data_IF_152278866681
#
_entry.id   IF_152278866681
#
_cell.length_a   1.000
_cell.length_b   1.000
_cell.length_c   1.000
_cell.angle_alpha   90.00
_cell.angle_beta   90.00
_cell.angle_gamma   90.00
#
_symmetry.space_group_name_H-M   'P 1'
#
loop_
_entity.id
_entity.type
_entity.pdbx_description
1 polymer ?
#
# COMPACT_ATOMS: atom_id res chain seq x y z
N UNK A 1 11.12 41.53 -40.15
CA UNK A 1 11.69 40.96 -41.42
C UNK A 1 12.16 41.66 -42.00
N UNK A 2 13.95 42.15 -42.57
CA UNK A 2 13.69 43.57 -43.53
C UNK A 2 14.03 42.96 -44.38
N UNK A 3 13.21 43.47 -45.64
CA UNK A 3 13.57 43.59 -46.77
C UNK A 3 14.48 44.55 -47.34
N UNK A 4 15.14 44.40 -48.70
CA UNK A 4 16.13 45.25 -49.51
C UNK A 4 15.39 45.18 -50.93
N UNK A 5 15.01 46.29 -51.74
CA UNK A 5 15.12 46.62 -53.12
C UNK A 5 16.44 46.65 -53.65
N UNK A 6 16.51 45.54 -54.67
CA UNK A 6 17.87 45.69 -55.82
C UNK A 6 17.37 46.28 -56.87
N UNK A 7 16.14 46.70 -57.69
CA UNK A 7 15.73 47.03 -58.07
C UNK A 7 16.55 48.60 -58.84
N UNK A 8 16.89 47.89 -60.26
CA UNK A 8 17.24 49.55 -60.71
C UNK A 8 16.02 50.29 -61.80
N UNK A 9 16.23 51.50 -61.72
CA UNK A 9 15.00 52.80 -62.28
C UNK A 9 13.41 52.23 -61.97
N UNK A 10 13.38 51.63 -61.06
CA UNK A 10 11.97 52.11 -60.78
C UNK A 10 11.94 53.23 -59.89
N UNK A 11 10.19 53.15 -60.55
CA UNK A 11 9.96 54.91 -59.87
C UNK A 11 8.84 54.31 -59.13
N UNK A 12 7.77 53.74 -59.15
CA UNK A 12 7.02 52.94 -58.07
C UNK A 12 6.98 51.41 -57.32
N UNK A 13 7.18 51.25 -56.48
CA UNK A 13 7.24 50.34 -55.82
C UNK A 13 5.77 49.62 -55.13
N UNK A 14 5.72 48.07 -54.72
CA UNK A 14 4.52 47.59 -54.41
C UNK A 14 4.93 46.82 -53.61
N UNK A 15 5.28 46.46 -52.20
CA UNK A 15 6.08 45.59 -51.67
C UNK A 15 4.44 44.62 -51.58
N UNK A 16 3.94 43.42 -51.82
CA UNK A 16 2.88 42.33 -50.97
C UNK A 16 3.92 41.44 -50.39
N UNK A 17 3.06 41.45 -49.23
CA UNK A 17 3.74 40.67 -48.02
C UNK A 17 3.01 39.42 -47.78
N UNK A 18 2.16 38.85 -48.74
CA UNK A 18 1.15 37.36 -48.71
C UNK A 18 0.61 37.35 -47.43
N UNK A 19 0.30 38.09 -46.58
CA UNK A 19 -0.64 38.41 -45.69
C UNK A 19 -1.25 38.96 -45.69
N UNK A 20 -2.01 39.91 -46.56
CA UNK A 20 -2.83 40.67 -46.94
C UNK A 20 -2.24 41.94 -46.93
N UNK A 21 -1.09 42.90 -45.95
CA UNK A 21 -0.07 43.68 -45.66
C UNK A 21 0.71 44.03 -46.91
N UNK A 22 0.64 45.37 -46.85
CA UNK A 22 1.17 45.53 -47.93
C UNK A 22 2.53 47.28 -47.86
N UNK A 23 3.22 47.32 -48.78
CA UNK A 23 4.55 48.63 -48.28
C UNK A 23 4.73 49.39 -49.61
N UNK A 24 5.28 50.32 -49.76
CA UNK A 24 5.39 51.20 -50.96
C UNK A 24 7.14 51.98 -50.57
N UNK A 25 7.24 51.33 -49.40
CA UNK A 25 8.56 52.22 -49.04
C UNK A 25 9.64 51.11 -49.77
N UNK A 26 10.84 52.09 -49.96
CA UNK A 26 12.05 51.02 -51.05
C UNK A 26 12.59 49.49 -49.92
N UNK A 27 12.64 49.73 -48.43
CA UNK A 27 13.34 48.97 -47.75
C UNK A 27 12.95 48.59 -46.46
N UNK A 28 11.30 48.31 -47.16
CA UNK A 28 10.53 48.19 -45.64
C UNK A 28 11.10 47.11 -44.72
N UNK A 29 11.04 47.28 -43.58
CA UNK A 29 10.46 46.07 -42.29
C UNK A 29 8.81 45.74 -41.96
N UNK A 30 8.90 44.54 -42.11
CA UNK A 30 7.27 44.03 -41.85
C UNK A 30 7.53 42.58 -40.80
N UNK A 31 6.59 42.63 -40.05
CA UNK A 31 6.37 41.75 -38.75
C UNK A 31 5.00 40.92 -39.71
N UNK A 32 5.41 39.20 -39.24
CA UNK A 32 4.58 38.41 -39.62
C UNK A 32 3.62 37.85 -38.06
N UNK A 33 2.00 37.73 -38.54
CA UNK A 33 1.46 37.34 -37.13
C UNK A 33 2.01 36.01 -36.94
N UNK A 34 1.92 35.11 -37.49
CA UNK A 34 2.59 33.71 -36.91
C UNK A 34 3.37 33.18 -38.07
N UNK A 35 3.65 31.22 -37.40
CA UNK A 35 4.01 30.87 -38.33
C UNK A 35 3.64 30.49 -39.99
N UNK A 36 3.75 30.41 -41.20
CA UNK A 36 3.38 30.44 -42.63
C UNK A 36 3.86 30.51 -43.49
N UNK A 37 3.60 29.81 -44.83
CA UNK A 37 4.13 30.43 -46.05
C UNK A 37 3.90 31.48 -46.68
N UNK A 38 4.55 32.44 -46.77
CA UNK A 38 3.97 33.62 -47.09
C UNK A 38 4.53 33.84 -48.14
N UNK A 39 3.85 34.25 -49.42
CA UNK A 39 4.54 34.65 -50.67
C UNK A 39 4.74 36.28 -50.85
N UNK A 40 6.35 36.27 -50.85
CA UNK A 40 6.00 37.77 -50.78
C UNK A 40 6.62 38.40 -52.88
N UNK A 41 5.53 39.36 -52.81
CA UNK A 41 6.10 40.05 -53.87
C UNK A 41 6.25 41.30 -54.41
N UNK A 42 7.42 41.33 -55.02
CA UNK A 42 7.85 42.89 -55.20
C UNK A 42 7.14 43.31 -56.58
N UNK A 43 6.33 44.06 -57.00
CA UNK A 43 6.04 45.25 -57.99
C UNK A 43 6.56 46.19 -58.20
N UNK A 44 7.09 46.30 -59.35
CA UNK A 44 8.23 47.80 -59.96
C UNK A 44 7.65 48.46 -60.99
N UNK A 45 7.20 49.61 -61.09
CA UNK A 45 6.87 50.27 -62.42
C UNK A 45 7.58 51.57 -62.94
N UNK A 46 7.88 51.60 -64.20
CA UNK A 46 8.35 53.12 -64.46
C UNK A 46 7.54 53.46 -65.89
N UNK A 47 7.93 54.75 -66.38
CA UNK A 47 7.36 54.83 -67.59
C UNK A 47 7.25 53.98 -68.63
N UNK A 48 8.32 52.76 -68.78
CA UNK A 48 8.39 51.86 -69.62
C UNK A 48 7.33 50.43 -69.40
N UNK A 49 7.13 49.95 -68.37
CA UNK A 49 6.33 49.12 -68.11
C UNK A 49 6.31 48.89 -66.33
N UNK A 50 5.90 47.84 -66.09
CA UNK A 50 6.48 46.58 -64.77
C UNK A 50 6.79 45.31 -65.07
N UNK A 51 7.28 44.99 -63.42
CA UNK A 51 7.83 43.67 -63.67
C UNK A 51 7.91 43.80 -62.27
N UNK A 52 7.58 42.30 -61.82
CA UNK A 52 7.38 41.75 -61.10
C UNK A 52 8.28 40.43 -60.52
N UNK A 53 8.82 40.51 -59.32
CA UNK A 53 9.46 39.69 -58.42
C UNK A 53 8.67 38.72 -57.50
N UNK A 54 9.14 37.42 -57.41
CA UNK A 54 8.36 36.46 -56.09
C UNK A 54 9.34 35.57 -55.27
N UNK A 55 9.12 36.02 -54.37
CA UNK A 55 9.96 34.54 -53.37
C UNK A 55 9.28 34.30 -51.49
N UNK A 56 8.69 33.25 -51.68
CA UNK A 56 8.85 32.37 -50.34
C UNK A 56 9.43 32.23 -49.47
N UNK A 57 8.78 33.26 -48.27
CA UNK A 57 9.41 33.01 -46.81
C UNK A 57 8.29 32.13 -46.33
N UNK A 58 9.13 30.70 -45.31
CA UNK A 58 8.43 29.83 -44.55
C UNK A 58 8.99 30.42 -43.27
N UNK A 59 7.60 30.85 -42.66
CA UNK A 59 8.04 30.24 -40.76
C UNK A 59 7.66 29.23 -40.03
N UNK A 60 8.42 28.79 -39.72
CA UNK A 60 7.82 27.72 -39.15
C UNK A 60 7.45 27.65 -37.96
N UNK A 61 6.34 26.97 -37.13
CA UNK A 61 6.36 27.14 -35.56
C UNK A 61 7.56 27.05 -34.58
N UNK A 62 6.96 28.07 -33.34
CA UNK A 62 8.54 27.90 -32.39
C UNK A 62 8.13 26.07 -32.14
N UNK A 63 9.25 25.51 -31.32
CA UNK A 63 9.38 24.64 -30.73
C UNK A 63 8.77 24.54 -28.97
N UNK A 64 7.68 23.76 -28.59
CA UNK A 64 7.19 24.15 -27.62
C UNK A 64 6.90 22.28 -26.61
N UNK A 65 7.80 22.60 -25.56
CA UNK A 65 8.12 21.41 -24.82
C UNK A 65 7.19 20.82 -24.00
N UNK A 66 6.34 19.66 -24.17
CA UNK A 66 5.20 18.95 -23.41
C UNK A 66 5.42 17.55 -23.48
N UNK A 67 4.67 16.60 -22.51
CA UNK A 67 4.83 15.46 -21.88
C UNK A 67 4.04 14.82 -21.08
N UNK A 68 3.55 13.53 -21.48
CA UNK A 68 3.00 13.10 -20.29
C UNK A 68 3.34 11.55 -20.35
N UNK A 69 2.95 10.32 -19.02
CA UNK A 69 3.27 9.67 -18.40
C UNK A 69 2.25 8.60 -18.20
N UNK A 70 2.58 7.68 -17.98
CA UNK A 70 1.74 6.28 -17.42
C UNK A 70 0.98 6.28 -15.58
N UNK A 71 2.24 6.70 -15.39
CA UNK A 71 1.74 6.93 -13.95
C UNK A 71 3.20 7.10 -13.40
N UNK A 72 2.98 8.09 -12.01
CA UNK A 72 3.96 9.08 -11.27
C UNK A 72 4.33 8.76 -10.54
N UNK A 73 4.47 7.46 -9.97
CA UNK A 73 4.61 6.81 -8.77
C UNK A 73 4.68 5.00 -9.03
N UNK A 74 5.34 4.80 -7.70
CA UNK A 74 5.63 2.95 -7.39
C UNK A 74 6.51 2.43 -6.10
N UNK A 75 6.48 0.98 -5.96
CA UNK A 75 7.55 0.80 -4.98
C UNK A 75 8.43 0.48 -5.88
N UNK A 76 9.74 0.76 -5.79
CA UNK A 76 11.35 0.33 -6.76
C UNK A 76 11.45 -0.94 -6.52
N UNK A 77 11.27 -1.58 -7.57
CA UNK A 77 11.75 -1.05 -9.51
C UNK A 77 10.37 -1.34 -9.34
N UNK A 78 10.26 -0.02 -10.65
CA UNK A 78 9.43 -0.10 -11.19
C UNK A 78 9.58 1.17 -12.74
N UNK A 79 9.29 0.67 -13.40
CA UNK A 79 9.30 1.17 -15.36
C UNK A 79 8.01 2.86 -15.64
N UNK A 80 8.76 3.16 -16.34
CA UNK A 80 7.66 4.92 -16.60
C UNK A 80 7.95 4.77 -17.88
N UNK A 81 6.85 5.24 -18.23
CA UNK A 81 6.85 4.94 -20.12
C UNK A 81 6.27 6.41 -20.17
N UNK A 82 7.41 7.32 -20.86
CA UNK A 82 7.12 9.00 -21.14
C UNK A 82 6.37 8.72 -22.34
N UNK A 83 5.73 9.58 -22.71
CA UNK A 83 5.35 10.08 -24.24
C UNK A 83 5.51 11.60 -24.16
N UNK A 84 5.85 12.37 -25.48
CA UNK A 84 6.24 13.63 -26.24
C UNK A 84 4.62 13.83 -26.38
N UNK A 85 4.41 15.17 -25.99
CA UNK A 85 3.55 15.92 -26.72
C UNK A 85 3.68 17.45 -27.43
N UNK A 86 4.97 17.59 -27.30
CA UNK A 86 5.68 18.76 -27.75
C UNK A 86 5.18 18.86 -29.55
N UNK A 87 5.14 20.31 -29.71
CA UNK A 87 4.95 20.79 -30.79
C UNK A 87 5.51 21.51 -31.29
N UNK A 88 5.84 21.88 -32.75
CA UNK A 88 6.24 23.07 -33.45
C UNK A 88 7.52 22.58 -34.06
N UNK A 89 7.39 21.18 -34.83
CA UNK A 89 8.29 20.30 -35.86
C UNK A 89 9.42 19.56 -35.11
N UNK A 90 9.51 19.03 -34.01
CA UNK A 90 10.51 18.71 -33.24
C UNK A 90 11.36 17.89 -34.25
N UNK A 91 12.93 18.44 -33.81
CA UNK A 91 14.06 17.38 -34.37
C UNK A 91 14.90 17.04 -33.78
N UNK A 92 14.98 17.49 -32.46
CA UNK A 92 15.64 16.66 -31.23
C UNK A 92 15.10 16.74 -29.67
N UNK A 93 15.34 15.40 -28.92
CA UNK A 93 14.33 15.23 -27.66
C UNK A 93 15.69 15.60 -26.74
N UNK A 94 15.62 16.28 -25.86
CA UNK A 94 16.98 15.81 -24.59
C UNK A 94 15.91 15.77 -23.42
N UNK A 95 15.88 14.51 -22.80
CA UNK A 95 15.71 13.44 -21.49
C UNK A 95 16.50 14.11 -20.32
N UNK A 96 16.10 14.60 -19.17
CA UNK A 96 16.91 13.91 -18.08
C UNK A 96 15.61 13.55 -17.06
N UNK A 97 16.05 12.10 -16.24
CA UNK A 97 15.79 11.60 -15.68
C UNK A 97 16.35 11.04 -14.39
N UNK A 98 17.04 12.31 -13.38
CA UNK A 98 17.55 12.00 -12.14
C UNK A 98 17.15 10.92 -11.48
N UNK A 99 18.47 9.65 -11.07
CA UNK A 99 17.46 8.34 -10.29
C UNK A 99 17.14 7.59 -11.33
N UNK A 100 17.24 7.76 -12.46
CA UNK A 100 16.46 6.85 -13.52
C UNK A 100 17.62 6.00 -13.86
N UNK A 101 17.15 4.83 -14.64
CA UNK A 101 18.06 4.33 -15.54
C UNK A 101 17.30 3.91 -17.50
N UNK A 102 17.22 4.52 -18.32
CA UNK A 102 18.79 5.16 -18.11
C UNK A 102 18.48 6.48 -17.86
N UNK A 103 19.11 7.57 -17.40
CA UNK A 103 19.42 8.97 -16.43
C UNK A 103 19.36 9.94 -17.76
N UNK A 104 18.79 9.53 -19.16
CA UNK A 104 18.70 10.36 -20.10
C UNK A 104 18.36 9.92 -21.15
N UNK A 105 17.73 10.42 -22.07
CA UNK A 105 17.32 9.80 -23.35
C UNK A 105 17.53 11.23 -24.43
N UNK A 106 17.25 10.50 -25.94
CA UNK A 106 16.97 11.04 -26.87
C UNK A 106 15.91 10.91 -27.91
N UNK A 107 15.40 9.89 -27.27
CA UNK A 107 14.21 9.33 -28.26
C UNK A 107 12.59 10.47 -27.80
N UNK A 108 12.17 10.14 -28.49
CA UNK A 108 10.56 11.01 -28.39
C UNK A 108 9.94 10.41 -27.35
N UNK A 109 9.27 8.83 -27.18
CA UNK A 109 9.12 8.21 -25.96
C UNK A 109 9.84 6.84 -25.11
N UNK A 110 10.77 7.69 -24.50
CA UNK A 110 11.52 6.56 -23.54
C UNK A 110 10.69 5.91 -22.69
N UNK A 111 11.44 4.55 -22.34
CA UNK A 111 10.97 3.97 -20.93
C UNK A 111 12.03 4.39 -19.97
N UNK A 112 11.84 4.01 -18.66
CA UNK A 112 12.49 4.45 -17.34
C UNK A 112 12.66 3.93 -16.71
N UNK A 113 13.38 3.46 -15.90
CA UNK A 113 13.27 2.52 -14.21
C UNK A 113 13.63 3.15 -13.24
N UNK A 114 12.74 3.25 -11.97
CA UNK A 114 13.33 3.55 -10.90
C UNK A 114 13.56 2.75 -10.26
N UNK A 115 15.34 2.33 -9.42
CA UNK A 115 15.48 1.32 -9.10
C UNK A 115 15.83 1.86 -7.63
N UNK A 116 15.45 3.07 -7.22
CA UNK A 116 15.62 3.33 -5.59
C UNK A 116 15.11 4.58 -4.95
N UNK A 117 14.78 4.60 -4.04
CA UNK A 117 13.38 5.28 -3.31
C UNK A 117 14.02 6.68 -3.95
N UNK A 118 12.86 7.83 -3.68
CA UNK A 118 13.54 9.48 -3.87
C UNK A 118 12.05 9.97 -4.76
N UNK A 119 12.18 11.15 -5.18
CA UNK A 119 11.14 12.33 -5.55
C UNK A 119 11.64 12.87 -6.39
N UNK A 120 11.81 12.63 -7.87
CA UNK A 120 12.31 12.86 -8.95
C UNK A 120 11.73 14.15 -9.90
N UNK A 121 12.91 14.88 -10.19
CA UNK A 121 12.25 16.20 -11.22
C UNK A 121 12.32 14.91 -12.15
N UNK A 122 11.37 15.72 -13.25
CA UNK A 122 11.64 15.29 -15.11
C UNK A 122 11.97 16.62 -15.86
N UNK A 123 12.81 16.26 -16.66
CA UNK A 123 12.70 17.17 -17.18
C UNK A 123 12.97 16.92 -19.46
N UNK A 124 12.48 18.06 -20.22
CA UNK A 124 12.40 17.56 -21.43
C UNK A 124 13.02 18.96 -22.28
N UNK A 125 14.11 18.43 -23.01
CA UNK A 125 14.26 19.73 -23.90
C UNK A 125 14.34 19.54 -25.12
N UNK A 126 13.25 20.04 -25.80
CA UNK A 126 13.11 19.70 -27.44
C UNK A 126 13.51 21.15 -28.32
N UNK A 127 13.98 20.70 -29.32
CA UNK A 127 14.54 22.15 -30.43
C UNK A 127 14.11 21.72 -31.55
N UNK A 128 14.14 22.31 -32.47
CA UNK A 128 13.59 22.70 -34.21
C UNK A 128 14.65 23.72 -34.78
N UNK A 129 14.37 24.30 -35.89
CA UNK A 129 14.95 25.15 -36.75
C UNK A 129 15.46 26.35 -36.19
N UNK A 130 14.08 27.04 -35.54
CA UNK A 130 13.58 28.21 -34.98
C UNK A 130 14.57 28.03 -33.53
N UNK A 131 14.20 27.34 -32.40
CA UNK A 131 14.34 27.40 -31.09
C UNK A 131 14.50 25.97 -30.29
N UNK A 132 15.37 26.41 -28.54
CA UNK A 132 14.88 25.40 -28.50
C UNK A 132 13.43 25.85 -27.20
N UNK A 133 13.19 24.74 -26.49
CA UNK A 133 12.47 25.14 -25.46
C UNK A 133 12.50 24.09 -24.19
N UNK A 134 11.97 24.22 -23.03
CA UNK A 134 12.45 23.07 -22.18
C UNK A 134 10.98 23.17 -20.86
N UNK A 135 10.99 21.75 -20.70
CA UNK A 135 9.42 21.90 -19.59
C UNK A 135 10.35 20.95 -18.48
N UNK A 136 9.86 21.52 -17.50
CA UNK A 136 11.05 21.04 -15.94
C UNK A 136 9.53 20.47 -15.10
N UNK A 137 9.51 19.33 -14.93
CA UNK A 137 7.99 18.83 -13.64
C UNK A 137 8.81 18.49 -12.54
N UNK A 138 8.46 19.04 -11.16
CA UNK A 138 9.56 19.44 -9.88
C UNK A 138 8.59 18.26 -9.11
N UNK A 139 9.44 17.12 -8.79
CA UNK A 139 8.87 16.10 -7.91
C UNK A 139 7.84 15.30 -8.76
N UNK A 140 7.97 15.09 -9.70
CA UNK A 140 6.95 14.51 -10.75
C UNK A 140 7.12 12.57 -10.55
N UNK A 141 8.06 12.05 -10.17
CA UNK A 141 8.20 10.94 -10.31
C UNK A 141 8.34 10.82 -8.30
N UNK A 142 7.17 9.78 -7.97
CA UNK A 142 7.48 9.26 -6.02
C UNK A 142 8.07 7.85 -6.44
N UNK A 143 8.85 7.45 -6.25
CA UNK A 143 9.83 5.85 -6.13
C UNK A 143 9.73 5.75 -4.66
N UNK A 144 9.03 4.96 -4.15
CA UNK A 144 8.62 4.31 -2.30
C UNK A 144 9.68 3.28 -1.90
N UNK A 145 10.24 2.56 -1.31
CA UNK A 145 10.90 1.24 -0.65
C UNK A 145 9.47 0.21 -0.64
N UNK A 146 9.76 -1.03 -0.87
CA UNK A 146 8.80 -1.65 -0.93
C UNK A 146 8.54 -1.79 1.03
N UNK A 147 7.39 -1.64 1.31
CA UNK A 147 7.38 -2.22 2.56
C UNK A 147 7.52 -3.71 3.10
N UNK A 148 8.73 -3.89 4.33
CA UNK A 148 8.76 -4.77 4.92
C UNK A 148 7.72 -5.03 6.46
N UNK A 149 6.67 -6.21 6.37
CA UNK A 149 5.72 -6.28 7.76
C UNK A 149 6.52 -7.44 8.43
N UNK A 150 6.57 -6.64 9.63
CA UNK A 150 7.50 -7.92 10.76
C UNK A 150 7.11 -6.94 12.16
N UNK A 151 6.87 -8.25 13.38
CA UNK A 151 6.44 -7.78 14.58
C UNK A 151 6.76 -9.08 15.33
N UNK A 152 6.89 -7.94 16.76
CA UNK A 152 7.68 -9.14 18.08
C UNK A 152 6.23 -9.34 18.75
N UNK A 153 6.15 -10.03 19.92
CA UNK A 153 5.17 -9.88 20.92
C UNK A 153 6.01 -10.54 22.39
N UNK A 154 5.21 -9.81 23.32
CA UNK A 154 5.28 -10.71 24.86
C UNK A 154 3.99 -11.06 24.99
N UNK A 155 4.20 -12.26 26.16
CA UNK A 155 2.82 -12.72 26.76
C UNK A 155 2.83 -12.32 27.90
N UNK A 156 1.45 -11.92 28.66
CA UNK A 156 1.62 -11.63 29.85
C UNK A 156 0.42 -11.82 30.42
N UNK A 157 0.05 -13.52 31.05
CA UNK A 157 -1.45 -14.22 31.30
C UNK A 157 -2.06 -14.37 29.87
N UNK A 158 -3.27 -13.54 30.06
CA UNK A 158 -4.17 -13.81 28.62
C UNK A 158 -3.89 -12.63 27.80
N UNK A 159 -2.78 -11.48 27.69
CA UNK A 159 -2.98 -10.27 27.27
C UNK A 159 -1.52 -10.64 26.52
N UNK A 160 -1.75 -10.35 25.27
CA UNK A 160 -0.49 -10.05 24.14
C UNK A 160 -0.27 -8.36 23.55
N UNK A 161 1.63 -8.28 24.09
CA UNK A 161 1.68 -7.18 23.72
C UNK A 161 2.15 -6.82 22.57
N UNK A 162 2.26 -6.58 21.59
CA UNK A 162 2.73 -6.25 20.08
C UNK A 162 3.28 -5.22 20.18
N UNK A 163 4.86 -5.35 19.24
CA UNK A 163 5.83 -4.77 18.69
C UNK A 163 6.16 -4.63 17.33
N UNK A 164 5.60 -3.65 16.47
CA UNK A 164 5.40 -3.16 15.25
C UNK A 164 7.09 -2.80 14.72
N UNK A 165 7.93 -4.18 14.13
CA UNK A 165 9.47 -3.99 13.59
C UNK A 165 9.64 -3.85 12.09
N UNK A 166 8.30 -3.06 11.41
CA UNK A 166 8.35 -2.99 10.21
C UNK A 166 8.50 -1.69 9.55
N UNK A 167 9.43 -1.96 8.29
CA UNK A 167 10.50 -1.19 7.75
C UNK A 167 9.27 -0.81 6.39
N UNK A 168 9.57 0.53 6.00
CA UNK A 168 10.42 1.90 6.40
C UNK A 168 8.94 2.20 7.43
N UNK A 169 9.50 3.09 7.94
CA UNK A 169 8.50 4.10 8.90
C UNK A 169 7.15 4.65 7.91
N UNK A 170 6.34 5.23 8.42
CA UNK A 170 5.30 6.07 7.94
C UNK A 170 4.14 5.15 7.50
N UNK A 171 4.25 3.77 7.57
CA UNK A 171 3.22 2.80 7.10
C UNK A 171 1.86 2.47 7.41
N UNK A 172 0.53 2.75 7.20
CA UNK A 172 -0.65 2.54 7.66
C UNK A 172 -0.70 0.78 8.66
N UNK A 173 -0.81 0.63 9.37
CA UNK A 173 -0.93 -0.68 9.64
C UNK A 173 -3.00 -1.42 10.30
N UNK A 174 -3.23 -2.38 9.96
CA UNK A 174 -3.79 -3.34 10.21
C UNK A 174 -3.29 -4.82 10.43
N UNK A 175 -3.62 -4.91 12.11
CA UNK A 175 -3.67 -6.05 12.44
C UNK A 175 -4.98 -6.90 12.51
N UNK A 176 -5.10 -8.31 12.71
CA UNK A 176 -5.77 -9.12 12.69
C UNK A 176 -5.28 -10.01 13.83
N UNK A 177 -6.62 -10.99 15.01
CA UNK A 177 -5.71 -11.10 16.16
C UNK A 177 -6.18 -12.95 16.27
N UNK A 178 -6.48 -13.42 15.06
CA UNK A 178 -7.13 -14.92 14.77
C UNK A 178 -7.93 -15.72 15.89
N UNK A 179 -8.75 -14.51 16.57
CA UNK A 179 -9.99 -15.01 17.86
C UNK A 179 -11.51 -14.23 16.78
N UNK A 180 -11.00 -13.68 15.92
CA UNK A 180 -12.73 -13.14 15.45
C UNK A 180 -13.19 -11.92 16.33
N UNK A 181 -12.33 -11.20 16.96
CA UNK A 181 -12.14 -9.60 17.39
C UNK A 181 -11.59 -8.58 16.13
N UNK A 182 -12.16 -7.64 16.92
CA UNK A 182 -12.27 -6.42 15.38
C UNK A 182 -10.55 -5.75 15.10
N UNK A 183 -10.57 -6.02 13.63
CA UNK A 183 -8.53 -5.58 13.80
C UNK A 183 -8.59 -4.28 14.58
N UNK A 184 -7.16 -4.12 14.58
CA UNK A 184 -6.69 -2.56 15.41
C UNK A 184 -5.71 -1.80 14.40
N UNK A 185 -6.01 -0.49 13.82
CA UNK A 185 -4.74 0.41 13.36
C UNK A 185 -3.38 0.64 14.21
N UNK A 186 -3.45 0.57 15.52
CA UNK A 186 -2.25 1.46 16.24
C UNK A 186 -1.05 0.47 15.90
N UNK A 187 0.02 1.22 15.94
CA UNK A 187 1.26 0.78 15.53
C UNK A 187 2.00 -0.36 16.32
N UNK A 188 1.32 0.03 17.84
CA UNK A 188 1.91 -1.05 18.67
C UNK A 188 0.06 -2.07 19.58
N UNK A 189 -0.40 -2.33 19.28
CA UNK A 189 -1.63 -2.47 19.69
C UNK A 189 -1.66 -3.56 21.18
N UNK A 190 -2.13 -3.69 22.08
CA UNK A 190 -2.00 -4.39 23.21
C UNK A 190 -3.46 -5.31 22.76
N UNK A 191 -3.18 -6.62 23.08
CA UNK A 191 -4.84 -7.68 22.84
C UNK A 191 -5.45 -8.55 24.12
N UNK A 192 -6.13 -8.81 24.35
CA UNK A 192 -6.32 -10.00 25.72
C UNK A 192 -7.30 -10.84 24.79
N UNK A 193 -6.92 -12.01 24.72
CA UNK A 193 -7.97 -13.48 24.20
C UNK A 193 -8.57 -13.72 25.50
N UNK A 194 -9.73 -13.73 25.11
CA UNK A 194 -11.05 -14.34 26.05
C UNK A 194 -10.78 -15.88 26.16
N UNK A 195 -10.12 -16.58 25.54
CA UNK A 195 -10.28 -18.39 25.74
C UNK A 195 -8.54 -18.53 25.11
N UNK A 196 -8.26 -20.09 26.10
CA UNK A 196 -6.66 -20.52 25.84
C UNK A 196 -6.71 -20.92 24.64
N UNK A 197 -5.74 -20.89 23.66
CA UNK A 197 -5.50 -21.92 22.49
C UNK A 197 -4.18 -21.10 21.64
N UNK A 198 -4.62 -21.57 20.05
CA UNK A 198 -3.40 -20.94 19.18
C UNK A 198 -4.33 -20.33 18.16
N UNK A 199 -3.56 -18.63 18.66
CA UNK A 199 -4.28 -17.85 17.22
C UNK A 199 -3.48 -17.28 16.24
N UNK A 200 -3.81 -17.18 14.92
CA UNK A 200 -2.44 -16.37 14.11
C UNK A 200 -2.79 -15.23 14.07
N UNK A 201 -2.06 -14.47 14.46
CA UNK A 201 -1.64 -13.15 14.61
C UNK A 201 -1.30 -12.64 13.31
N UNK A 202 -2.29 -11.59 11.98
CA UNK A 202 -1.14 -10.77 11.29
C UNK A 202 -1.33 -9.77 11.46
N UNK A 203 -0.35 -8.79 10.80
CA UNK A 203 0.25 -7.26 10.21
C UNK A 203 0.03 -7.38 9.23
N UNK A 204 -0.71 -6.50 8.93
CA UNK A 204 -0.82 -6.17 7.13
C UNK A 204 -0.51 -4.61 7.20
N UNK A 205 0.86 -4.29 6.50
CA UNK A 205 1.40 -2.95 6.01
C UNK A 205 1.22 -2.12 4.82
N UNK A 206 0.87 -1.35 4.77
CA UNK A 206 0.85 -0.67 3.58
C UNK A 206 1.12 0.64 3.34
N UNK A 207 2.10 1.35 2.35
CA UNK A 207 2.22 2.61 2.19
C UNK A 207 1.68 3.05 0.80
N UNK A 208 1.64 4.09 -0.01
CA UNK A 208 0.89 5.16 -1.32
C UNK A 208 0.51 3.50 -2.28
N UNK A 209 1.57 2.77 -2.62
CA UNK A 209 1.71 2.22 -3.50
C UNK A 209 1.59 0.40 -3.52
N UNK A 210 2.34 0.11 -2.21
CA UNK A 210 2.11 -1.63 -1.97
C UNK A 210 1.81 -1.79 -0.94
N UNK A 211 2.22 -3.33 -0.03
CA UNK A 211 1.69 -3.85 1.00
C UNK A 211 2.13 -4.66 1.51
N UNK A 212 2.58 -5.21 2.55
CA UNK A 212 3.05 -6.81 2.89
C UNK A 212 1.90 -7.22 4.41
N UNK A 213 2.57 -8.05 4.44
CA UNK A 213 2.29 -8.81 5.51
C UNK A 213 2.80 -9.89 6.39
N UNK A 214 3.19 -10.13 7.91
CA UNK A 214 3.59 -10.91 8.60
C UNK A 214 2.79 -11.32 9.49
N UNK A 215 2.49 -12.75 9.41
CA UNK A 215 2.18 -13.67 10.24
C UNK A 215 2.60 -14.03 11.55
N UNK A 216 2.28 -14.59 12.77
CA UNK A 216 2.86 -15.63 13.83
C UNK A 216 1.88 -16.02 14.41
N UNK A 217 2.08 -17.33 14.86
CA UNK A 217 1.30 -17.79 16.02
C UNK A 217 1.27 -17.51 16.87
N UNK A 218 0.16 -17.26 18.01
CA UNK A 218 0.43 -17.33 19.57
C UNK A 218 -0.15 -18.17 20.21
N UNK A 219 0.53 -18.90 21.35
CA UNK A 219 0.14 -19.69 22.29
C UNK A 219 -0.29 -19.17 23.73
N UNK A 220 -1.87 -18.71 23.56
CA UNK A 220 -1.94 -18.77 25.13
C UNK A 220 -2.93 -19.68 25.72
N UNK A 221 -1.92 -19.99 26.92
CA UNK A 221 -1.95 -21.30 28.08
C UNK A 221 -2.85 -20.20 28.70
N UNK A 222 -3.41 -21.25 30.41
CA UNK A 222 -3.83 -20.99 31.30
C UNK A 222 -2.80 -20.60 32.54
N UNK A 223 -2.81 -19.49 32.66
CA UNK A 223 -1.85 -18.98 33.38
C UNK A 223 -2.76 -19.05 35.22
N UNK A 224 -3.33 -19.43 35.47
CA UNK A 224 -3.88 -19.96 36.78
C UNK A 224 -4.72 -21.22 36.46
N UNK A 225 -4.82 -22.51 37.24
CA UNK A 225 -5.40 -22.81 38.16
C UNK A 225 -6.22 -22.17 39.03
N UNK A 226 -7.38 -21.40 38.89
CA UNK A 226 -8.24 -20.98 39.46
C UNK A 226 -8.00 -22.10 40.71
N UNK A 227 -7.71 -21.61 41.83
CA UNK A 227 -7.76 -22.33 43.23
C UNK A 227 -9.64 -21.49 43.47
N UNK A 228 -9.89 -22.41 42.92
CA UNK A 228 -11.56 -22.28 43.72
C UNK A 228 -11.63 -21.61 45.08
N UNK A 229 -12.82 -20.83 45.11
CA UNK A 229 -12.91 -20.62 46.45
C UNK A 229 -13.25 -21.30 47.07
N UNK A 230 -12.92 -21.80 48.64
CA UNK A 230 -13.16 -23.30 49.44
C UNK A 230 -14.94 -23.44 49.17
N UNK A 231 -15.47 -24.10 48.19
CA UNK A 231 -16.90 -24.64 48.21
C UNK A 231 -16.77 -25.29 49.68
N UNK A 232 -17.42 -24.70 50.05
CA UNK A 232 -17.61 -26.23 51.72
C UNK A 232 -17.13 -27.87 51.14
N UNK A 233 -15.88 -28.01 51.75
CA UNK A 233 -15.32 -28.62 51.30
C UNK A 233 -16.00 -30.19 51.18
N UNK A 234 -15.83 -30.72 49.46
CA UNK A 234 -16.96 -31.99 49.59
C UNK A 234 -16.20 -33.04 50.76
N UNK A 235 -16.37 -33.75 51.13
CA UNK A 235 -15.88 -34.76 51.48
C UNK A 235 -15.60 -35.85 50.72
N UNK A 236 -15.14 -36.72 50.92
CA UNK A 236 -14.42 -38.02 49.91
C UNK A 236 -14.15 -38.98 50.76
N UNK A 237 -14.50 -40.06 50.86
CA UNK A 237 -14.09 -41.25 51.85
C UNK A 237 -14.86 -42.68 51.02
N UNK A 238 -14.19 -43.67 51.28
CA UNK A 238 -12.68 -43.78 51.86
C UNK A 238 -12.01 -43.42 49.90
N UNK A 239 -10.96 -42.91 50.42
CA UNK A 239 -9.96 -42.35 48.74
C UNK A 239 -8.26 -42.78 49.47
N UNK A 240 -7.78 -43.10 49.18
CA UNK A 240 -8.10 -44.54 47.65
C UNK A 240 -9.19 -45.44 48.38
N UNK A 241 -9.62 -45.96 47.43
CA UNK A 241 -10.21 -46.83 46.82
C UNK A 241 -10.98 -47.86 46.08
N UNK A 242 -11.27 -49.06 45.78
CA UNK A 242 -11.40 -49.90 44.34
C UNK A 242 -12.98 -50.47 44.14
N UNK A 243 -13.25 -49.72 44.69
CA UNK A 243 -15.30 -49.62 44.38
C UNK A 243 -15.87 -47.94 44.53
N UNK A 244 -16.95 -48.33 45.87
CA UNK A 244 -17.52 -47.10 46.16
C UNK A 244 -16.96 -45.90 46.92
N UNK A 245 -16.82 -44.68 46.22
CA UNK A 245 -16.54 -43.38 46.77
C UNK A 245 -17.44 -42.96 47.18
N UNK A 246 -17.76 -42.61 48.91
CA UNK A 246 -19.11 -41.49 49.24
C UNK A 246 -18.87 -40.12 49.45
N UNK A 247 -19.24 -39.00 48.64
CA UNK A 247 -19.62 -37.75 48.95
C UNK A 247 -20.21 -36.95 49.91
N UNK A 248 -19.80 -36.31 50.28
CA UNK A 248 -20.53 -35.59 51.33
C UNK A 248 -20.21 -33.95 51.39
N UNK A 249 -21.49 -33.20 51.64
CA UNK A 249 -21.30 -31.73 52.08
C UNK A 249 -22.02 -31.22 50.39
N UNK A 250 -22.52 -32.01 49.83
CA UNK A 250 -23.44 -31.34 48.37
C UNK A 250 -24.60 -30.69 49.02
N UNK A 251 -24.91 -29.43 47.61
CA UNK A 251 -26.37 -28.97 48.16
C UNK A 251 -27.51 -30.26 47.99
N UNK A 252 -28.28 -29.50 48.91
CA UNK A 252 -29.82 -30.44 49.03
C UNK A 252 -30.49 -30.18 47.44
N UNK A 253 -29.92 -30.30 46.17
CA UNK A 253 -30.16 -30.34 45.22
C UNK A 253 -29.52 -31.01 44.03
N UNK A 254 -30.02 -31.65 42.63
CA UNK A 254 -29.64 -32.08 41.78
C UNK A 254 -28.60 -31.78 41.71
N UNK A 255 -27.11 -32.30 41.60
CA UNK A 255 -25.51 -32.05 41.62
C UNK A 255 -25.19 -32.98 40.30
N UNK A 256 -24.34 -32.42 39.15
CA UNK A 256 -23.68 -33.54 37.95
C UNK A 256 -22.49 -33.35 38.61
N UNK A 257 -22.44 -34.90 38.29
CA UNK A 257 -20.33 -35.50 39.02
C UNK A 257 -20.17 -36.44 37.86
N UNK A 258 -19.01 -35.82 37.45
CA UNK A 258 -18.37 -36.43 36.25
C UNK A 258 -16.62 -37.02 36.87
N UNK A 259 -16.12 -38.13 36.10
CA UNK A 259 -14.98 -38.66 36.64
C UNK A 259 -14.27 -38.39 35.30
N UNK A 260 -13.27 -37.91 34.97
CA UNK A 260 -12.26 -38.15 34.08
C UNK A 260 -10.75 -38.84 33.95
N UNK A 261 -10.24 -39.41 33.12
CA UNK A 261 -9.17 -40.10 32.84
C UNK A 261 -8.17 -39.12 32.47
N UNK A 262 -7.41 -38.63 32.33
CA UNK A 262 -6.38 -37.27 32.10
C UNK A 262 -6.25 -38.02 30.56
N UNK A 263 -5.95 -39.01 30.23
CA UNK A 263 -5.62 -39.45 28.70
C UNK A 263 -7.46 -39.74 27.80
N UNK A 264 -8.11 -40.26 28.39
CA UNK A 264 -9.36 -40.74 27.72
C UNK A 264 -10.63 -39.93 28.07
N UNK A 265 -10.38 -38.67 28.37
CA UNK A 265 -11.34 -37.69 29.08
C UNK A 265 -12.61 -38.79 30.16
N UNK A 266 -13.60 -37.55 29.76
CA UNK A 266 -14.92 -37.72 30.74
C UNK A 266 -15.12 -39.58 30.01
N UNK A 267 -15.13 -39.92 31.63
CA UNK A 267 -15.31 -41.55 31.60
C UNK A 267 -17.02 -42.27 32.13
N UNK A 268 -17.50 -41.09 32.83
CA UNK A 268 -18.75 -41.44 34.02
C UNK A 268 -19.18 -40.62 34.19
N UNK A 269 -20.59 -40.78 34.29
CA UNK A 269 -21.18 -39.01 34.82
C UNK A 269 -22.46 -39.84 36.11
N UNK A 270 -23.20 -38.96 37.00
CA UNK A 270 -24.11 -39.03 38.16
C UNK A 270 -24.50 -37.94 38.21
N UNK A 271 -25.90 -38.09 38.42
CA UNK A 271 -27.06 -36.98 38.83
C UNK A 271 -26.93 -37.26 40.33
N UNK A 272 -26.31 -36.94 41.83
CA UNK A 272 -26.72 -37.00 42.65
C UNK A 272 -27.72 -35.82 43.50
N UNK A 273 -28.70 -36.28 44.27
CA UNK A 273 -29.92 -35.64 44.37
C UNK A 273 -30.36 -35.51 46.46
N UNK A 274 -29.16 -34.68 46.86
CA UNK A 274 -28.88 -34.55 48.17
C UNK A 274 -27.59 -33.95 48.65
N UNK A 275 -27.59 -34.20 50.07
CA UNK A 275 -26.31 -33.95 50.59
C UNK A 275 -25.03 -34.73 50.59
N UNK A 276 -25.51 -35.97 50.30
CA UNK A 276 -24.28 -37.19 50.08
C UNK A 276 -25.00 -37.78 48.55
N UNK A 277 -23.86 -38.60 48.21
CA UNK A 277 -24.22 -39.53 47.55
C UNK A 277 -22.69 -40.73 47.13
N UNK A 278 -23.12 -41.41 46.23
CA UNK A 278 -21.97 -42.37 46.08
C UNK A 278 -21.52 -42.29 44.29
N UNK A 279 -19.94 -42.45 44.29
CA UNK A 279 -19.24 -42.82 42.84
C UNK A 279 -18.91 -43.93 43.02
N UNK A 280 -19.03 -45.12 41.64
CA UNK A 280 -18.45 -45.87 41.16
C UNK A 280 -17.13 -46.58 40.68
N UNK A 281 -16.23 -46.49 41.27
CA UNK A 281 -15.11 -47.14 40.51
C UNK A 281 -14.83 -48.23 40.32
N UNK A 282 -15.91 -49.26 40.24
CA UNK A 282 -15.67 -50.37 40.07
C UNK A 282 -15.06 -50.77 38.51
N UNK A 283 -14.72 -51.87 38.59
CA UNK A 283 -14.44 -51.84 37.04
C UNK A 283 -13.02 -51.05 35.89
N UNK A 284 -12.91 -49.48 36.80
CA UNK A 284 -11.75 -49.28 35.67
C UNK A 284 -10.69 -49.54 36.10
N UNK A 285 -9.64 -49.45 35.52
CA UNK A 285 -7.97 -49.48 36.05
C UNK A 285 -7.41 -49.49 36.90
N UNK A 286 -6.50 -49.45 38.07
CA UNK A 286 -5.92 -48.76 39.13
C UNK A 286 -5.18 -47.49 38.31
N UNK A 287 -5.62 -45.84 39.01
CA UNK A 287 -5.09 -45.17 38.56
C UNK A 287 -5.24 -43.99 39.18
N UNK A 288 -5.10 -42.65 38.91
CA UNK A 288 -5.71 -41.31 39.06
C UNK A 288 -6.68 -41.19 38.43
N UNK A 289 -7.36 -40.61 38.88
CA UNK A 289 -8.77 -40.02 38.02
C UNK A 289 -9.19 -38.58 38.39
N UNK A 290 -9.58 -37.70 38.01
CA UNK A 290 -10.03 -35.94 38.56
C UNK A 290 -12.37 -36.47 38.56
N UNK A 291 -12.18 -36.01 39.62
CA UNK A 291 -13.78 -36.32 40.20
C UNK A 291 -14.06 -34.72 39.53
N UNK A 292 -15.30 -34.36 38.90
CA UNK A 292 -15.57 -33.17 38.86
C UNK A 292 -17.08 -32.98 39.12
N UNK A 293 -17.55 -31.73 40.12
CA UNK A 293 -18.64 -31.68 40.56
C UNK A 293 -18.85 -30.26 40.52
N UNK A 294 -20.13 -30.40 39.42
CA UNK A 294 -20.64 -28.90 39.30
C UNK A 294 -21.99 -28.77 40.36
N UNK A 295 -22.10 -27.72 41.00
CA UNK A 295 -22.40 -27.24 41.61
C UNK A 295 -23.60 -26.14 40.78
N UNK A 296 -25.45 -26.52 41.40
CA UNK A 296 -26.22 -25.54 41.03
C UNK A 296 -25.88 -24.53 40.10
N UNK A 297 -24.79 -23.31 41.69
CA UNK A 297 -24.33 -21.98 41.31
C UNK A 297 -23.73 -21.78 40.09
N UNK A 298 -23.03 -22.92 39.18
CA UNK A 298 -21.92 -22.96 38.04
C UNK A 298 -20.90 -23.21 38.80
N UNK A 299 -20.37 -23.21 39.98
CA UNK A 299 -19.62 -23.54 40.71
C UNK A 299 -18.93 -24.97 40.30
N UNK A 300 -17.90 -25.01 40.07
CA UNK A 300 -17.55 -26.07 39.87
C UNK A 300 -16.50 -26.88 40.97
N UNK A 301 -16.11 -28.04 41.61
CA UNK A 301 -15.25 -28.42 42.39
C UNK A 301 -14.78 -29.70 41.87
N UNK A 302 -13.04 -29.51 41.62
CA UNK A 302 -12.72 -30.47 40.90
C UNK A 302 -11.70 -31.08 42.12
N UNK A 303 -11.40 -32.61 42.13
CA UNK A 303 -10.25 -33.51 43.47
C UNK A 303 -9.93 -34.76 42.53
N UNK A 304 -8.68 -34.69 42.55
CA UNK A 304 -8.04 -36.27 42.26
C UNK A 304 -8.45 -37.46 43.12
N UNK A 305 -8.90 -38.54 42.69
CA UNK A 305 -9.19 -39.67 43.41
C UNK A 305 -8.55 -40.57 42.93
N UNK A 306 -8.26 -41.67 43.77
CA UNK A 306 -7.47 -42.93 43.59
C UNK A 306 -8.41 -44.03 43.50
N UNK A 307 -8.52 -45.05 42.10
CA UNK A 307 -8.95 -46.04 42.15
C UNK A 307 -7.85 -47.44 43.00
#
# INVERSE_FOLDING_TARGET
>A
VQFANLSTYAQDLLWDFGDGNSSTETDPEHIFAGPGSYLITLSVQNACGSSLFSDTLELLPPAVADFDLDFSGGCVPFDVQFSDLSTGMITSWEWSFPGGDPASSDQPNPTVTYNTPGLYDVSLTVSNAQNSDQLTLTGLIEALPFPTADFSFVLSGDTVFFTNLSSPPGLSYQWTFGDGSAPSAQTNPLHVYPDTGLYEVSLVVNNTYCGSVASATVEIVPTAVGTLSPAEAIGIRPNPTGGLLYLSGLPARPTAVRLWDLRKGNIRNWEINGPTGTVDLEGLPPGLYLLEVRLPNGAQWTKVVKN
#
